data_IF_248190785864
#
_entry.id   IF_248190785864
#
_cell.length_a   1.000
_cell.length_b   1.000
_cell.length_c   1.000
_cell.angle_alpha   90.00
_cell.angle_beta   90.00
_cell.angle_gamma   90.00
#
_symmetry.space_group_name_H-M   'P 1'
#
loop_
_entity.id
_entity.type
_entity.pdbx_description
1 polymer ?
#
# COMPACT_ATOMS: atom_id res chain seq x y z
N UNK A 1 -25.46 -2.59 2.79
CA UNK A 1 -23.53 -2.59 3.55
C UNK A 1 -23.01 -2.03 2.60
N UNK A 2 -21.97 -1.54 3.04
CA UNK A 2 -21.12 -0.46 2.83
C UNK A 2 -20.00 -1.14 1.64
N UNK A 3 -19.55 -0.81 0.86
CA UNK A 3 -18.93 -1.52 -0.26
C UNK A 3 -17.56 -1.49 0.36
N UNK A 4 -16.99 -1.00 1.31
CA UNK A 4 -16.04 -1.66 2.27
C UNK A 4 -16.03 -3.01 3.13
N UNK A 5 -17.35 -3.02 3.48
CA UNK A 5 -17.46 -3.89 4.56
C UNK A 5 -17.93 -5.23 3.46
N UNK A 6 -18.35 -5.14 2.29
CA UNK A 6 -18.60 -6.30 1.07
C UNK A 6 -16.76 -6.49 0.91
N UNK A 7 -16.22 -5.67 0.66
CA UNK A 7 -15.09 -6.19 0.05
C UNK A 7 -14.22 -6.97 1.24
N UNK A 8 -14.29 -6.23 2.51
CA UNK A 8 -13.62 -6.89 3.87
C UNK A 8 -14.13 -8.35 4.06
N UNK A 9 -15.53 -8.56 3.83
CA UNK A 9 -16.13 -9.71 3.64
C UNK A 9 -15.59 -10.85 2.88
N UNK A 10 -15.07 -10.56 1.53
CA UNK A 10 -14.91 -10.69 0.68
C UNK A 10 -13.25 -11.74 0.76
N UNK A 11 -12.30 -10.59 1.46
CA UNK A 11 -10.89 -11.36 1.40
C UNK A 11 -10.40 -11.32 2.60
N UNK A 12 -10.74 -11.37 3.75
CA UNK A 12 -10.49 -11.76 5.23
C UNK A 12 -9.95 -13.10 5.37
N UNK A 13 -10.24 -14.18 4.78
CA UNK A 13 -10.16 -15.40 4.24
C UNK A 13 -8.87 -15.74 3.56
N UNK A 14 -8.24 -14.48 2.95
CA UNK A 14 -7.07 -14.45 1.88
C UNK A 14 -5.94 -14.76 2.02
N UNK A 15 -5.77 -14.23 3.12
CA UNK A 15 -4.02 -14.42 3.93
C UNK A 15 -4.11 -15.52 5.23
N UNK A 16 -3.36 -16.66 5.29
CA UNK A 16 -4.05 -17.39 6.42
C UNK A 16 -2.49 -17.76 7.05
N UNK A 17 -2.68 -18.29 8.33
CA UNK A 17 -1.64 -18.61 9.44
C UNK A 17 -0.27 -18.87 8.24
N UNK A 18 -0.25 -19.12 7.33
CA UNK A 18 1.40 -20.03 7.05
C UNK A 18 1.56 -19.50 5.66
N UNK A 19 0.59 -18.35 5.13
CA UNK A 19 0.96 -17.68 3.74
C UNK A 19 1.78 -16.80 3.97
N UNK A 20 2.61 -16.59 3.00
CA UNK A 20 3.81 -15.17 2.86
C UNK A 20 3.13 -14.39 2.11
N UNK A 21 3.55 -12.87 2.66
CA UNK A 21 2.85 -11.57 2.30
C UNK A 21 4.18 -10.85 1.88
N UNK A 22 4.16 -9.99 0.38
CA UNK A 22 4.98 -9.96 -0.12
C UNK A 22 4.41 -8.22 -0.08
N UNK A 23 5.34 -7.49 0.99
CA UNK A 23 5.22 -6.04 0.78
C UNK A 23 6.15 -5.20 -0.18
N UNK A 24 5.63 -4.84 -1.25
CA UNK A 24 6.03 -4.20 -2.11
C UNK A 24 6.01 -2.59 -2.25
N UNK A 25 6.76 -1.83 -1.20
CA UNK A 25 6.42 -0.47 -0.64
C UNK A 25 7.31 0.43 -1.64
N UNK A 26 6.74 1.04 -1.86
CA UNK A 26 6.73 2.29 -2.48
C UNK A 26 6.36 3.69 -2.16
N UNK A 27 6.93 5.03 -3.07
CA UNK A 27 6.06 5.99 -2.66
C UNK A 27 6.12 7.25 -3.67
N UNK A 28 4.82 8.21 -3.78
CA UNK A 28 5.06 8.83 -4.57
C UNK A 28 4.82 10.44 -4.43
N UNK A 29 5.98 11.39 -4.52
CA UNK A 29 5.82 12.80 -4.17
C UNK A 29 4.62 13.70 -4.87
N UNK A 30 3.94 14.15 -4.27
CA UNK A 30 3.13 15.42 -4.96
C UNK A 30 3.03 16.19 -4.81
N UNK A 31 4.07 16.73 -5.91
CA UNK A 31 4.63 18.44 -5.92
C UNK A 31 4.04 19.55 -5.54
N UNK A 32 2.83 19.60 -6.08
CA UNK A 32 1.96 20.48 -6.01
C UNK A 32 0.50 20.47 -4.57
N UNK A 33 0.37 19.52 -4.34
CA UNK A 33 -0.81 19.15 -2.90
C UNK A 33 0.23 19.59 -1.88
N UNK A 34 -0.46 20.45 -1.01
CA UNK A 34 -0.03 21.18 0.03
C UNK A 34 -1.41 20.63 1.55
N UNK A 35 -2.46 20.56 0.93
CA UNK A 35 -3.39 20.25 1.50
C UNK A 35 -4.30 19.17 1.77
N UNK A 36 -3.67 17.83 1.26
CA UNK A 36 -4.22 16.95 1.16
C UNK A 36 -3.93 15.96 2.73
N UNK A 37 -5.47 15.50 2.98
CA UNK A 37 -5.21 14.59 4.03
C UNK A 37 -4.59 13.46 3.68
N UNK A 38 -3.54 12.86 5.23
CA UNK A 38 -3.10 11.96 5.00
C UNK A 38 -1.15 12.19 4.22
N UNK A 39 -0.93 13.33 4.28
CA UNK A 39 0.36 13.16 3.15
C UNK A 39 1.56 13.37 4.37
N UNK A 40 2.61 12.46 3.54
CA UNK A 40 3.86 12.30 4.54
C UNK A 40 4.88 12.94 4.05
N UNK A 41 5.68 12.71 4.44
CA UNK A 41 7.21 13.19 3.92
C UNK A 41 7.60 11.90 2.80
N UNK A 42 7.86 11.72 1.87
CA UNK A 42 8.45 10.59 1.06
C UNK A 42 9.76 10.94 0.17
N UNK A 43 10.24 9.90 -0.52
CA UNK A 43 11.88 10.12 -1.23
C UNK A 43 11.69 9.76 -2.36
N UNK A 44 11.43 10.64 -3.27
CA UNK A 44 11.70 10.50 -4.66
C UNK A 44 13.13 9.80 -5.42
N UNK A 45 13.37 8.42 -5.22
CA UNK A 45 14.38 8.25 -5.82
C UNK A 45 14.97 8.54 -7.37
N UNK A 46 14.35 9.07 -7.58
CA UNK A 46 14.59 9.54 -9.32
C UNK A 46 15.02 11.10 -9.30
N UNK A 47 14.92 11.76 -8.27
CA UNK A 47 15.52 13.43 -8.13
C UNK A 47 16.40 13.62 -7.01
N UNK A 48 16.45 12.20 -6.08
CA UNK A 48 17.14 11.99 -4.80
C UNK A 48 16.22 12.99 -4.02
N UNK A 49 15.43 13.41 -3.68
CA UNK A 49 14.44 14.85 -3.18
C UNK A 49 13.25 14.13 -2.02
N UNK A 50 13.23 14.89 -0.96
CA UNK A 50 12.16 14.86 -0.36
C UNK A 50 11.37 15.60 -0.04
N UNK A 51 9.70 15.14 -0.14
CA UNK A 51 8.61 16.05 -0.66
C UNK A 51 7.46 15.39 0.33
N UNK A 52 6.88 16.04 0.04
CA UNK A 52 5.29 15.74 0.44
C UNK A 52 4.55 14.80 -0.56
N UNK A 53 4.15 13.78 0.03
CA UNK A 53 3.38 12.88 -0.76
C UNK A 53 2.83 11.39 0.13
N UNK A 54 2.94 10.46 -0.83
CA UNK A 54 2.11 8.99 0.05
C UNK A 54 2.83 7.94 -0.33
N UNK A 55 2.76 7.11 0.91
CA UNK A 55 3.51 6.03 1.07
C UNK A 55 2.29 5.00 0.25
N UNK A 56 2.87 4.05 -0.75
CA UNK A 56 2.03 3.14 -1.03
C UNK A 56 2.78 2.00 -0.68
N UNK A 57 1.89 1.07 -0.50
CA UNK A 57 1.90 -0.23 0.00
C UNK A 57 1.26 -1.48 -0.79
N UNK A 58 1.89 -2.07 -1.89
CA UNK A 58 0.97 -3.32 -2.17
C UNK A 58 1.22 -4.48 -1.67
N UNK A 59 0.09 -5.42 -1.42
CA UNK A 59 0.33 -6.41 -0.36
C UNK A 59 -0.04 -8.01 -1.84
N UNK A 60 1.09 -8.30 -1.79
CA UNK A 60 0.54 -9.88 -2.49
C UNK A 60 0.82 -11.08 -1.87
N UNK A 61 -0.49 -11.80 -1.64
CA UNK A 61 -0.39 -12.70 -1.13
C UNK A 61 -0.09 -14.11 -1.75
N UNK A 62 1.32 -14.78 -1.38
CA UNK A 62 1.95 -16.07 -1.78
C UNK A 62 1.30 -17.05 -1.14
N UNK A 63 1.07 -18.17 -1.15
CA UNK A 63 0.43 -19.18 -0.36
C UNK A 63 1.41 -20.00 -0.12
N UNK A 64 1.28 -21.29 1.00
CA UNK A 64 2.78 -21.53 1.60
C UNK A 64 3.33 -22.74 0.47
N UNK A 65 2.85 -23.20 -0.69
CA UNK A 65 3.23 -23.32 -2.06
C UNK A 65 3.85 -22.72 -2.77
N UNK A 66 3.28 -21.40 -3.09
CA UNK A 66 4.40 -20.43 -3.77
C UNK A 66 3.91 -20.24 -4.85
N UNK A 67 2.77 -19.90 -4.90
CA UNK A 67 1.78 -19.83 -6.21
C UNK A 67 0.35 -18.72 -5.83
#
# INVERSE_FOLDING_TARGET
MNQITIHIQAVRFKINKNDYAILDISDIQKKYSRMMEGLARVHDGSTNSIGLGYWLMNIIEINHTGE
#
